data_IF_272643313070
#
_entry.id   IF_272643313070
#
_cell.length_a   1.000
_cell.length_b   1.000
_cell.length_c   1.000
_cell.angle_alpha   90.00
_cell.angle_beta   90.00
_cell.angle_gamma   90.00
#
_symmetry.space_group_name_H-M   'P 1'
#
loop_
_entity.id
_entity.type
_entity.pdbx_description
1 polymer ?
#
# COMPACT_ATOMS: atom_id res chain seq x y z
N UNK A 1 9.62 -6.41 -37.33
CA UNK A 1 9.71 -5.12 -36.35
C UNK A 1 10.19 -5.35 -35.09
N UNK A 2 10.73 -4.54 -34.06
CA UNK A 2 11.08 -4.71 -32.82
C UNK A 2 9.63 -5.04 -31.88
N UNK A 3 9.29 -6.08 -31.08
CA UNK A 3 8.63 -5.69 -30.27
C UNK A 3 8.34 -4.59 -29.05
N UNK A 4 7.74 -3.47 -29.07
CA UNK A 4 7.66 -2.51 -28.20
C UNK A 4 7.67 -2.99 -26.79
N UNK A 5 8.70 -2.82 -25.91
CA UNK A 5 8.46 -3.35 -24.68
C UNK A 5 7.61 -2.33 -23.79
N UNK A 6 6.85 -2.91 -23.14
CA UNK A 6 5.56 -2.25 -22.36
C UNK A 6 5.74 -2.68 -20.24
N UNK A 7 5.81 -0.91 -20.32
CA UNK A 7 5.80 -1.24 -18.42
C UNK A 7 4.88 -1.03 -18.33
N UNK A 8 4.32 -1.87 -17.35
CA UNK A 8 3.12 -1.62 -16.39
C UNK A 8 3.53 -1.03 -14.75
N UNK A 9 2.30 -0.37 -14.85
CA UNK A 9 2.66 0.50 -13.68
C UNK A 9 1.15 0.04 -12.36
N UNK A 10 1.55 -0.59 -11.29
CA UNK A 10 0.22 -0.72 -10.06
C UNK A 10 0.47 0.78 -9.19
N UNK A 11 -0.76 1.12 -8.50
CA UNK A 11 -0.01 1.74 -7.18
C UNK A 11 -1.38 1.01 -5.86
N UNK A 12 -0.56 1.59 -4.77
CA UNK A 12 -1.46 0.69 -3.07
C UNK A 12 -0.83 1.38 -2.36
N UNK A 13 -1.58 1.35 -1.63
CA UNK A 13 -0.84 1.42 -0.16
C UNK A 13 -0.15 -0.15 0.18
N UNK A 14 -0.59 -1.33 0.28
CA UNK A 14 -0.30 -2.28 0.19
C UNK A 14 -0.27 -2.52 2.03
N UNK A 15 -0.81 -2.07 2.93
CA UNK A 15 -0.82 -1.88 4.34
C UNK A 15 -1.94 -2.62 5.11
N UNK A 16 -1.62 -4.18 5.47
CA UNK A 16 -1.02 -4.77 5.08
C UNK A 16 -1.69 -5.42 3.94
N UNK A 17 0.10 -6.02 3.43
CA UNK A 17 -0.68 -6.84 2.22
C UNK A 17 -1.50 -7.96 2.82
N UNK A 18 -1.93 -8.25 1.10
CA UNK A 18 -3.18 -9.45 1.52
C UNK A 18 -3.37 -10.03 0.22
N UNK A 19 -4.01 -11.30 0.42
CA UNK A 19 -4.45 -12.53 -1.21
C UNK A 19 -4.81 -11.23 -2.33
N UNK A 20 -5.59 -10.64 -2.03
CA UNK A 20 -5.98 -9.77 -2.79
C UNK A 20 -5.11 -8.68 -3.48
N UNK A 21 -3.69 -8.14 -2.91
CA UNK A 21 -2.95 -7.93 -3.52
C UNK A 21 -2.20 -8.47 -4.64
N UNK A 22 -1.96 -10.10 -3.65
CA UNK A 22 -1.33 -10.63 -4.61
C UNK A 22 -1.91 -10.94 -6.13
N UNK A 23 -3.34 -11.14 -5.99
CA UNK A 23 -4.21 -11.14 -7.14
C UNK A 23 -4.09 -9.97 -7.83
N UNK A 24 -3.78 -9.13 -7.77
CA UNK A 24 -4.00 -7.99 -8.59
C UNK A 24 -2.71 -7.66 -9.25
N UNK A 25 -1.41 -7.73 -8.17
CA UNK A 25 0.35 -7.65 -8.95
C UNK A 25 -0.40 -9.10 -9.79
N UNK A 26 -0.44 -10.04 -10.00
CA UNK A 26 -0.11 -10.92 -10.44
C UNK A 26 -1.04 -10.86 -12.15
N UNK A 27 -2.15 -10.50 -11.77
CA UNK A 27 -3.32 -9.94 -13.10
C UNK A 27 -2.32 -8.59 -13.64
N UNK A 28 -1.78 -7.80 -13.22
CA UNK A 28 -1.33 -6.88 -13.80
C UNK A 28 0.06 -6.92 -14.66
N UNK A 29 1.02 -7.97 -13.88
CA UNK A 29 1.86 -8.54 -14.37
C UNK A 29 1.83 -9.15 -15.68
N UNK A 30 0.63 -9.69 -16.19
CA UNK A 30 0.79 -10.04 -17.26
C UNK A 30 0.14 -9.23 -18.33
N UNK A 31 -0.28 -7.73 -18.34
CA UNK A 31 -0.13 -6.89 -19.40
C UNK A 31 0.55 -6.38 -20.27
N UNK A 32 2.02 -6.76 -19.62
CA UNK A 32 3.28 -6.02 -19.88
C UNK A 32 4.50 -6.82 -20.11
N UNK A 33 5.71 -6.58 -20.17
CA UNK A 33 6.84 -7.02 -20.04
C UNK A 33 7.81 -6.52 -18.61
N UNK A 34 7.93 -5.47 -18.06
CA UNK A 34 8.06 -5.05 -17.21
C UNK A 34 6.75 -4.69 -15.82
N UNK A 35 6.47 -4.79 -14.55
CA UNK A 35 5.66 -4.31 -13.67
C UNK A 35 6.18 -3.57 -12.30
N UNK A 36 6.16 -2.13 -12.60
CA UNK A 36 6.38 -1.13 -11.54
C UNK A 36 5.00 -1.13 -10.32
N UNK A 37 5.67 -1.29 -8.97
CA UNK A 37 4.61 -0.84 -8.16
C UNK A 37 5.13 0.69 -7.24
N UNK A 38 3.83 1.34 -7.47
CA UNK A 38 4.21 2.58 -6.89
C UNK A 38 3.23 2.79 -5.55
N UNK A 39 4.21 2.72 -4.46
CA UNK A 39 3.71 2.36 -3.06
C UNK A 39 3.78 3.74 -2.45
N UNK A 40 2.19 3.73 -2.16
CA UNK A 40 2.14 4.65 -1.20
C UNK A 40 3.26 5.00 0.33
N UNK A 41 3.47 6.42 -0.33
CA UNK A 41 4.52 6.82 0.97
C UNK A 41 3.62 6.74 2.31
N UNK A 42 4.36 7.11 3.76
CA UNK A 42 3.75 6.66 4.92
C UNK A 42 2.53 7.94 4.82
N UNK A 43 3.05 9.37 4.55
CA UNK A 43 2.06 10.51 4.69
C UNK A 43 1.07 10.68 3.81
N UNK A 44 0.80 9.35 2.63
CA UNK A 44 -0.37 9.41 2.18
C UNK A 44 -1.17 8.47 3.69
N UNK A 45 -0.80 7.39 4.29
CA UNK A 45 -1.23 6.60 4.83
C UNK A 45 -1.82 7.44 6.00
N UNK A 46 -1.39 8.27 6.39
CA UNK A 46 -1.50 8.64 7.49
C UNK A 46 -2.39 9.90 7.33
N UNK A 47 -2.70 10.83 6.11
CA UNK A 47 -3.39 11.44 6.05
C UNK A 47 -4.97 10.72 5.34
N UNK A 48 -4.60 9.47 4.91
CA UNK A 48 -5.73 8.11 4.58
C UNK A 48 -6.81 7.64 5.59
N UNK A 49 -5.68 6.90 6.50
CA UNK A 49 -6.14 6.11 7.79
C UNK A 49 -6.07 6.74 8.87
N UNK A 50 -4.64 7.92 9.06
CA UNK A 50 -4.88 8.00 10.34
C UNK A 50 -3.63 7.16 10.95
N UNK A 51 -2.91 6.41 10.35
CA UNK A 51 -2.03 5.36 11.15
C UNK A 51 -1.61 4.63 10.03
N UNK A 52 -0.26 4.12 10.26
CA UNK A 52 0.42 3.36 9.41
C UNK A 52 0.83 1.95 9.85
N UNK A 53 0.52 0.69 9.63
CA UNK A 53 1.01 -0.48 10.09
C UNK A 53 1.85 -0.93 9.95
N UNK A 54 2.52 -0.85 9.22
CA UNK A 54 4.33 -1.10 8.49
C UNK A 54 4.33 0.11 7.82
N UNK A 55 5.93 0.13 7.91
CA UNK A 55 6.69 1.52 7.55
C UNK A 55 7.15 1.52 6.09
N UNK A 56 7.33 2.00 4.80
CA UNK A 56 7.05 2.01 3.80
C UNK A 56 8.42 1.70 3.36
N UNK A 57 9.26 1.12 4.13
CA UNK A 57 10.65 0.54 3.60
C UNK A 57 10.49 -1.15 4.29
N UNK A 58 9.85 -1.39 4.92
CA UNK A 58 9.36 -2.80 5.04
C UNK A 58 8.15 -3.36 4.08
N UNK A 59 7.31 -2.27 3.27
CA UNK A 59 6.46 -2.78 2.51
C UNK A 59 7.19 -2.94 1.57
N UNK A 60 8.16 -1.86 1.20
CA UNK A 60 8.59 -1.90 0.09
C UNK A 60 9.61 -3.00 -0.27
N UNK A 61 9.92 -3.84 0.80
CA UNK A 61 10.72 -5.06 0.79
C UNK A 61 10.13 -6.18 0.42
N UNK A 62 8.71 -6.26 1.14
CA UNK A 62 8.08 -7.13 0.85
C UNK A 62 7.27 -7.32 -0.56
N UNK A 63 7.37 -6.24 -1.08
CA UNK A 63 6.79 -6.39 -2.46
C UNK A 63 7.43 -6.94 -3.12
N UNK A 64 9.15 -6.11 -3.32
CA UNK A 64 10.40 -6.50 -4.31
C UNK A 64 10.69 -8.35 -3.55
N UNK A 65 9.91 -8.80 -3.17
CA UNK A 65 10.20 -10.15 -2.73
C UNK A 65 8.82 -10.97 -3.53
N UNK A 66 7.89 -9.96 -3.83
CA UNK A 66 6.33 -10.91 -5.28
C UNK A 66 6.85 -11.42 -6.07
N UNK A 67 6.82 -12.72 -6.54
CA UNK A 67 6.66 -12.99 -8.38
C UNK A 67 6.31 -11.83 -9.09
N UNK A 68 7.01 -11.65 -10.11
CA UNK A 68 5.77 -10.78 -10.74
C UNK A 68 6.51 -9.68 -10.83
N UNK A 69 6.93 -8.80 -9.27
CA UNK A 69 7.28 -7.49 -9.33
C UNK A 69 9.02 -7.33 -9.70
N UNK A 70 9.04 -6.25 -10.72
CA UNK A 70 9.99 -5.86 -11.02
C UNK A 70 11.05 -4.88 -11.00
N UNK A 71 9.71 -3.87 -10.43
CA UNK A 71 10.48 -2.38 -9.57
C UNK A 71 9.24 -2.38 -8.49
N UNK A 72 9.69 -1.61 -7.01
CA UNK A 72 9.35 -0.77 -6.17
C UNK A 72 9.72 0.86 -6.20
N UNK A 73 8.75 1.60 -6.65
CA UNK A 73 9.11 2.76 -6.37
C UNK A 73 8.38 3.98 -5.41
N UNK A 74 8.75 4.43 -4.33
CA UNK A 74 7.58 4.85 -3.27
C UNK A 74 7.39 5.90 -4.14
N UNK A 75 6.17 6.49 -3.67
CA UNK A 75 5.63 7.51 -4.34
C UNK A 75 6.28 9.09 -3.69
N UNK A 76 6.39 9.68 -4.85
CA UNK A 76 6.79 11.14 -4.39
C UNK A 76 5.46 12.36 -4.20
N UNK A 77 4.27 11.45 -4.27
CA UNK A 77 3.40 12.38 -4.13
C UNK A 77 3.04 13.01 -2.98
N UNK A 78 2.57 14.48 -2.78
CA UNK A 78 2.38 15.11 -1.04
C UNK A 78 0.47 14.63 -1.24
N UNK A 79 0.11 14.23 -2.07
CA UNK A 79 -1.50 14.13 -1.58
C UNK A 79 -2.45 12.65 -2.09
N UNK A 80 -3.24 12.78 -2.02
CA UNK A 80 -4.21 11.56 -1.97
C UNK A 80 -3.73 10.67 -3.16
N UNK A 81 -3.14 11.20 -4.69
CA UNK A 81 -2.82 10.76 -5.94
C UNK A 81 -1.48 10.04 -5.70
N UNK A 82 -0.94 9.88 -7.07
CA UNK A 82 0.43 9.57 -7.76
C UNK A 82 0.58 10.01 -9.08
N UNK A 83 -0.43 11.20 -9.44
CA UNK A 83 0.18 11.69 -10.26
C UNK A 83 1.42 12.22 -10.88
N UNK A 84 2.04 13.37 -9.73
CA UNK A 84 3.33 13.42 -9.83
C UNK A 84 4.51 12.32 -10.25
N UNK A 85 4.40 11.01 -9.03
CA UNK A 85 5.07 9.85 -10.04
C UNK A 85 4.51 9.44 -11.25
N UNK A 86 3.77 8.99 -11.51
CA UNK A 86 3.31 8.27 -12.67
C UNK A 86 4.18 9.61 -13.88
N UNK A 87 3.92 11.04 -13.91
CA UNK A 87 4.88 11.51 -14.69
C UNK A 87 5.95 11.45 -14.75
N UNK A 88 6.62 10.96 -13.93
CA UNK A 88 8.22 11.09 -13.73
C UNK A 88 8.06 9.69 -14.30
N UNK A 89 7.68 8.41 -14.11
CA UNK A 89 7.87 7.41 -14.34
C UNK A 89 7.50 7.07 -15.95
N UNK A 90 6.53 7.53 -16.69
CA UNK A 90 5.93 7.56 -17.61
C UNK A 90 5.47 6.10 -17.94
N UNK A 91 5.08 5.15 -17.10
CA UNK A 91 4.59 3.86 -17.85
C UNK A 91 3.98 3.55 -19.36
N UNK A 92 3.25 2.67 -20.03
CA UNK A 92 2.42 2.62 -21.23
C UNK A 92 1.01 2.47 -20.92
N UNK A 93 1.27 0.94 -19.60
CA UNK A 93 0.02 1.25 -18.72
C UNK A 93 -0.23 1.32 -17.14
N UNK A 94 -1.22 2.05 -17.25
CA UNK A 94 -1.72 2.03 -15.66
C UNK A 94 -2.87 1.31 -15.15
N UNK A 95 -2.41 0.22 -14.47
CA UNK A 95 -3.59 -0.80 -13.95
C UNK A 95 -4.34 -0.46 -12.84
N UNK A 96 -5.47 -0.51 -12.28
CA UNK A 96 -6.31 -0.07 -11.19
C UNK A 96 -7.10 -1.00 -10.67
N UNK A 97 -6.74 -2.05 -9.72
CA UNK A 97 -7.36 -2.56 -9.36
C UNK A 97 -8.77 -2.18 -8.25
N UNK A 98 -9.90 -3.09 -7.89
CA UNK A 98 -10.71 -3.01 -7.60
C UNK A 98 -12.14 -2.88 -8.20
N UNK A 99 -13.18 -2.55 -7.99
CA UNK A 99 -14.29 -2.29 -8.61
C UNK A 99 -14.20 -0.91 -8.80
N UNK A 100 -14.61 -0.21 -9.96
CA UNK A 100 -14.43 1.17 -10.91
C UNK A 100 -15.26 1.08 -11.67
N UNK A 101 -16.72 2.22 -11.20
CA UNK A 101 -17.98 2.39 -11.71
C UNK A 101 -17.19 3.69 -12.88
N UNK A 102 -16.55 4.55 -12.81
CA UNK A 102 -16.00 5.23 -13.86
C UNK A 102 -14.85 6.33 -13.66
N UNK A 103 -15.27 7.16 -14.90
CA UNK A 103 -13.81 7.71 -14.98
C UNK A 103 -13.52 8.64 -13.37
N UNK A 104 -14.26 9.45 -12.94
CA UNK A 104 -14.31 9.94 -11.98
C UNK A 104 -13.69 9.22 -10.83
N UNK A 105 -13.43 7.88 -10.60
CA UNK A 105 -13.66 7.16 -9.54
C UNK A 105 -11.53 7.20 -9.57
N UNK A 106 -10.73 7.37 -10.76
CA UNK A 106 -9.48 7.70 -10.83
C UNK A 106 -9.04 9.18 -11.17
N UNK A 107 -8.32 9.17 -9.84
CA UNK A 107 -7.52 11.23 -10.44
C UNK A 107 -6.70 11.27 -11.69
N UNK A 108 -6.03 9.89 -11.02
CA UNK A 108 -5.05 9.99 -12.32
C UNK A 108 -4.96 9.88 -13.84
N UNK A 109 -6.17 9.91 -14.62
CA UNK A 109 -6.75 9.72 -15.92
C UNK A 109 -6.08 10.96 -16.35
N UNK A 110 -6.17 12.31 -16.29
CA UNK A 110 -6.00 13.45 -17.09
C UNK A 110 -4.29 12.92 -17.02
N UNK A 111 -3.29 12.62 -16.03
CA UNK A 111 -2.11 12.76 -16.10
C UNK A 111 -1.62 11.22 -16.89
N UNK A 112 -2.61 10.16 -17.00
CA UNK A 112 -2.32 9.22 -17.52
C UNK A 112 -2.57 9.45 -19.32
N UNK A 113 -3.74 10.72 -19.55
CA UNK A 113 -4.02 11.09 -20.81
C UNK A 113 -2.93 11.90 -21.42
N UNK A 114 -2.18 13.03 -20.65
CA UNK A 114 -1.17 13.86 -20.91
C UNK A 114 0.28 12.95 -21.31
N UNK A 115 0.81 11.91 -20.57
CA UNK A 115 1.71 11.39 -21.03
C UNK A 115 1.62 9.73 -21.40
N UNK A 116 0.41 9.77 -22.70
CA UNK A 116 0.16 8.96 -23.06
C UNK A 116 -0.09 7.21 -22.46
N UNK A 117 -0.26 7.27 -21.11
CA UNK A 117 -0.71 6.21 -20.36
C UNK A 117 -1.57 5.64 -20.67
N UNK A 118 -2.31 4.11 -21.27
CA UNK A 118 -3.17 3.47 -21.22
C UNK A 118 -3.30 3.09 -19.62
N UNK A 119 -5.20 3.37 -19.56
CA UNK A 119 -5.53 3.13 -17.60
C UNK A 119 -6.40 2.09 -17.90
N UNK A 120 -6.07 0.92 -17.40
CA UNK A 120 -7.05 -0.22 -17.18
C UNK A 120 -7.16 -0.82 -15.77
N UNK A 121 -8.76 -0.75 -15.99
CA UNK A 121 -9.11 -1.16 -14.86
C UNK A 121 -10.20 -2.42 -14.50
N UNK A 122 -10.32 -2.62 -13.62
CA UNK A 122 -10.99 -3.89 -12.82
C UNK A 122 -9.61 -4.96 -13.31
N UNK A 123 -8.69 -4.85 -12.41
CA UNK A 123 -7.89 -5.53 -12.88
C UNK A 123 -7.38 -6.30 -11.25
N UNK A 124 -7.20 -7.51 -11.41
CA UNK A 124 -6.99 -8.85 -10.20
C UNK A 124 -8.48 -9.08 -9.79
N UNK A 125 -9.63 -8.70 -10.44
CA UNK A 125 -11.02 -9.15 -10.15
C UNK A 125 -11.37 -7.92 -9.35
N UNK A 126 -12.73 -8.39 -8.46
CA UNK A 126 -13.53 -7.63 -7.44
C UNK A 126 -12.55 -7.28 -6.16
N UNK A 127 -13.38 -6.09 -5.03
CA UNK A 127 -12.48 -6.61 -3.85
C UNK A 127 -12.97 -7.59 -3.26
N UNK A 128 -11.95 -8.46 -2.74
CA UNK A 128 -12.00 -9.67 -2.49
C UNK A 128 -12.72 -9.03 -0.77
N UNK A 129 -13.13 -9.73 -0.11
CA UNK A 129 -14.13 -9.54 1.49
C UNK A 129 -13.07 -9.56 2.35
N UNK A 130 -11.87 -9.89 2.02
CA UNK A 130 -10.24 -9.68 2.73
C UNK A 130 -10.16 -7.77 3.55
N UNK A 131 -10.39 -6.96 2.60
CA UNK A 131 -10.23 -5.75 2.31
C UNK A 131 -11.26 -5.03 3.30
N UNK A 132 -12.54 -5.51 3.44
CA UNK A 132 -13.52 -4.90 4.35
C UNK A 132 -13.48 -5.82 5.75
N UNK A 133 -13.30 -7.04 5.91
CA UNK A 133 -13.05 -7.81 6.86
C UNK A 133 -11.96 -7.40 7.78
N UNK A 134 -10.70 -6.99 7.22
CA UNK A 134 -9.74 -6.48 8.02
C UNK A 134 -9.64 -4.80 8.76
N UNK A 135 -10.67 -4.27 7.63
CA UNK A 135 -10.74 -2.69 8.16
C UNK A 135 -11.34 -2.87 9.51
N UNK A 136 -12.52 -3.90 8.93
CA UNK A 136 -13.78 -3.76 10.02
C UNK A 136 -13.06 -4.04 11.84
N UNK A 137 -12.28 -5.01 11.50
CA UNK A 137 -11.60 -5.39 12.52
C UNK A 137 -9.92 -4.48 13.22
N UNK A 138 -9.78 -3.90 12.20
CA UNK A 138 -8.87 -2.47 12.72
C UNK A 138 -9.61 -1.37 13.33
N UNK A 139 -10.85 -1.06 12.99
CA UNK A 139 -11.27 0.22 13.30
C UNK A 139 -12.03 -0.16 14.81
N UNK A 140 -12.96 -1.89 14.74
CA UNK A 140 -12.58 -2.36 15.88
C UNK A 140 -11.84 -2.52 16.88
N UNK A 141 -10.45 -2.70 17.23
CA UNK A 141 -9.81 -2.02 17.84
C UNK A 141 -9.29 -0.51 18.53
N UNK A 142 -9.52 0.36 17.54
CA UNK A 142 -9.46 1.75 17.79
C UNK A 142 -10.87 2.13 18.54
N UNK A 143 -11.67 1.57 18.67
CA UNK A 143 -13.49 1.77 19.57
C UNK A 143 -13.12 2.15 21.16
N UNK A 144 -11.93 0.81 21.24
CA UNK A 144 -12.34 0.67 22.78
C UNK A 144 -11.65 1.88 23.65
N UNK A 145 -11.89 2.81 25.19
CA UNK A 145 -12.53 3.35 25.45
C UNK A 145 -11.14 4.07 25.93
N UNK A 146 -11.24 5.21 25.74
CA UNK A 146 -10.03 6.06 26.15
C UNK A 146 -9.36 6.21 28.26
N UNK A 147 -8.87 4.82 28.07
CA UNK A 147 -8.37 4.75 29.20
C UNK A 147 -6.95 3.94 28.90
N UNK A 148 -5.42 4.64 29.76
CA UNK A 148 -4.34 4.13 29.21
C UNK A 148 -4.28 2.98 29.56
N UNK A 149 -4.32 2.33 28.17
CA UNK A 149 -4.05 1.06 27.88
C UNK A 149 -2.29 0.78 28.01
N UNK A 150 -1.61 -0.22 29.15
CA UNK A 150 -0.95 -0.48 28.51
C UNK A 150 -0.64 -1.68 27.80
N UNK A 151 -0.64 -2.03 26.59
CA UNK A 151 -0.78 -3.07 25.07
C UNK A 151 0.99 -3.29 25.68
N UNK A 152 1.14 -4.66 25.81
CA UNK A 152 2.01 -5.53 25.32
C UNK A 152 2.83 -4.83 24.34
N UNK A 153 4.13 -4.86 24.40
CA UNK A 153 4.97 -4.12 22.70
C UNK A 153 4.64 -5.48 21.69
N UNK A 154 3.70 -5.77 20.69
CA UNK A 154 3.61 -6.58 19.86
C UNK A 154 4.70 -7.58 19.03
N UNK A 155 5.76 -6.49 19.29
CA UNK A 155 7.25 -6.52 18.35
C UNK A 155 8.18 -7.60 19.61
N UNK A 156 7.80 -7.80 20.57
CA UNK A 156 8.49 -8.84 21.19
C UNK A 156 7.91 -9.35 23.04
N UNK A 157 6.68 -9.46 22.53
CA UNK A 157 5.55 -10.03 23.91
C UNK A 157 6.21 -11.01 24.03
N UNK A 158 6.23 -12.17 22.95
CA UNK A 158 6.26 -13.68 22.76
C UNK A 158 7.73 -13.79 22.47
N UNK A 159 8.78 -13.07 22.97
CA UNK A 159 10.31 -13.30 22.67
C UNK A 159 11.37 -11.98 23.40
N UNK A 160 11.47 -12.82 24.85
CA UNK A 160 11.86 -12.46 25.81
C UNK A 160 13.90 -12.02 25.57
N UNK A 161 14.58 -12.51 24.53
CA UNK A 161 15.51 -12.06 24.40
C UNK A 161 15.58 -10.84 23.34
N UNK A 162 14.52 -10.59 22.69
CA UNK A 162 14.29 -9.65 21.87
C UNK A 162 14.13 -8.13 22.59
N UNK A 163 13.27 -8.24 23.79
CA UNK A 163 13.01 -7.08 24.93
C UNK A 163 13.44 -6.15 25.01
N UNK A 164 14.80 -6.11 25.47
CA UNK A 164 16.30 -5.81 26.20
C UNK A 164 16.60 -4.84 24.26
N UNK A 165 16.27 -5.60 23.26
CA UNK A 165 17.08 -4.86 22.17
C UNK A 165 16.09 -4.14 21.29
N UNK A 166 14.55 -4.41 21.84
CA UNK A 166 13.24 -3.70 21.00
C UNK A 166 13.49 -2.06 20.99
N UNK A 167 13.62 -1.73 19.46
CA UNK A 167 13.72 -0.38 19.29
C UNK A 167 12.35 0.22 19.50
N UNK A 168 11.12 -0.38 19.58
CA UNK A 168 9.75 -0.15 19.73
C UNK A 168 9.27 0.66 20.88
N UNK A 169 9.47 -0.34 21.86
CA UNK A 169 9.35 0.02 23.40
C UNK A 169 10.63 0.23 24.10
N UNK A 170 11.96 0.44 23.69
CA UNK A 170 13.44 0.66 23.92
C UNK A 170 12.85 -0.06 25.04
N UNK A 171 13.06 -1.62 25.26
CA UNK A 171 13.19 -2.36 26.09
C UNK A 171 12.12 -2.93 27.71
N UNK A 172 11.22 -1.85 27.26
CA UNK A 172 10.26 -1.59 28.33
C UNK A 172 9.17 -3.18 28.52
N UNK A 173 9.26 -3.50 27.09
CA UNK A 173 8.01 -4.53 26.95
C UNK A 173 6.60 -4.20 26.49
N UNK A 174 6.40 -2.66 27.18
CA UNK A 174 4.96 -2.61 26.68
C UNK A 174 5.08 -0.75 25.54
N UNK A 175 4.15 -0.40 25.18
CA UNK A 175 3.95 0.15 24.85
C UNK A 175 2.85 1.20 24.92
N UNK A 176 2.83 3.16 25.17
CA UNK A 176 2.03 3.46 25.57
C UNK A 176 1.09 3.50 24.52
N UNK A 177 -0.07 3.41 24.23
CA UNK A 177 -1.03 3.74 23.14
C UNK A 177 -1.84 5.07 23.67
N UNK A 178 -1.07 5.82 23.74
CA UNK A 178 -1.16 7.72 23.65
C UNK A 178 -2.72 7.85 23.46
N UNK A 179 -3.43 9.19 24.25
CA UNK A 179 -4.50 9.67 23.71
C UNK A 179 -4.00 10.34 22.03
N UNK A 180 -4.86 9.86 21.11
CA UNK A 180 -4.79 10.96 19.88
C UNK A 180 -5.34 12.18 20.34
N UNK A 181 -4.35 13.22 20.43
CA UNK A 181 -4.59 14.70 20.69
C UNK A 181 -5.55 15.26 19.62
N UNK A 182 -6.66 15.70 19.72
CA UNK A 182 -8.01 16.06 19.51
C UNK A 182 -7.58 17.60 18.54
#
# INVERSE_FOLDING_TARGET
MKKKFITVAISGAFDPIHVGHIAYIREAAKLGDRLVVILNNDNFLLRKKGFVFRPSEDRKEILESIKGVDEVIVSVDDDQTVCKTLELLKPDIFAKGGYRTGPGDIPEIEICSAIGCQVVTNVGGGKLRADMELDSKIKGFNKHEAGTMELECPYCADHPILRERCLHCKGKGKVDVGKADK
#
